data_IF_944057345595
#
_entry.id   IF_944057345595
#
_cell.length_a   1.000
_cell.length_b   1.000
_cell.length_c   1.000
_cell.angle_alpha   90.00
_cell.angle_beta   90.00
_cell.angle_gamma   90.00
#
_symmetry.space_group_name_H-M   'P 1'
#
loop_
_entity.id
_entity.type
_entity.pdbx_description
1 polymer ?
#
# COMPACT_ATOMS: atom_id res chain seq x y z
N UNK A 1 2.85 -5.04 21.05
CA UNK A 1 4.22 -4.54 20.67
C UNK A 1 3.16 -3.50 19.55
N UNK A 2 4.00 -2.31 19.98
CA UNK A 2 3.49 -0.51 19.13
C UNK A 2 4.07 -0.86 17.69
N UNK A 3 3.44 -0.62 17.07
CA UNK A 3 3.21 -0.39 15.68
C UNK A 3 3.15 0.86 15.02
N UNK A 4 3.91 1.42 14.43
CA UNK A 4 3.67 2.74 13.53
C UNK A 4 2.90 2.28 12.31
N UNK A 5 1.86 3.86 11.69
CA UNK A 5 1.53 3.46 10.71
C UNK A 5 0.91 5.21 10.24
N UNK A 6 0.98 5.70 9.43
CA UNK A 6 0.75 6.92 8.57
C UNK A 6 -0.58 7.61 8.80
N UNK A 7 -1.22 6.76 10.19
CA UNK A 7 -2.44 8.35 10.56
C UNK A 7 -3.60 6.94 10.70
N UNK A 8 -4.44 7.21 11.94
CA UNK A 8 -5.92 6.76 12.45
C UNK A 8 -6.75 6.64 10.67
N UNK A 9 -7.05 5.57 10.27
CA UNK A 9 -7.94 5.33 8.87
C UNK A 9 -7.10 5.66 7.69
N UNK A 10 -5.18 5.51 7.59
CA UNK A 10 -4.94 5.82 6.46
C UNK A 10 -4.52 4.04 5.87
N UNK A 11 -3.89 3.79 4.84
CA UNK A 11 -3.82 2.46 4.19
C UNK A 11 -2.85 1.78 5.11
N UNK A 12 -1.85 2.63 5.96
CA UNK A 12 -0.49 1.51 6.23
C UNK A 12 -1.36 0.88 7.87
N UNK A 13 -2.44 2.07 8.17
CA UNK A 13 -2.80 1.46 9.46
C UNK A 13 -3.93 0.57 9.32
N UNK A 14 -4.84 0.61 8.65
CA UNK A 14 -5.42 -0.57 7.87
C UNK A 14 -4.88 -1.69 7.31
N UNK A 15 -3.49 -1.84 7.10
CA UNK A 15 -2.64 -2.49 6.44
C UNK A 15 -2.17 -3.99 7.60
N UNK A 16 -1.63 -2.58 8.88
CA UNK A 16 -1.50 -3.61 9.78
C UNK A 16 -2.52 -4.00 10.63
N UNK A 17 -4.19 -3.26 10.58
CA UNK A 17 -4.74 -4.05 10.99
C UNK A 17 -5.46 -4.84 10.50
N UNK A 18 -5.51 -5.36 9.33
CA UNK A 18 -5.54 -6.34 8.40
C UNK A 18 -4.77 -7.37 8.98
N UNK A 19 -3.50 -7.42 9.17
CA UNK A 19 -2.66 -8.51 9.50
C UNK A 19 -3.09 -8.56 10.85
N UNK A 20 -3.51 -7.91 11.34
CA UNK A 20 -3.81 -8.46 13.09
C UNK A 20 -4.77 -9.27 12.87
N UNK A 21 -5.98 -8.83 12.21
CA UNK A 21 -7.60 -9.23 12.16
C UNK A 21 -7.41 -11.31 11.39
N UNK A 22 -6.40 -11.24 10.80
CA UNK A 22 -6.01 -12.44 10.00
C UNK A 22 -4.99 -13.22 10.93
N UNK A 23 -4.21 -12.81 11.77
CA UNK A 23 -3.31 -13.56 12.46
C UNK A 23 -3.58 -13.77 13.78
N UNK A 24 -4.63 -13.53 14.53
CA UNK A 24 -5.04 -13.28 15.46
C UNK A 24 -3.87 -11.97 16.70
N UNK A 25 -3.02 -11.64 15.98
CA UNK A 25 -1.71 -10.68 16.57
C UNK A 25 -2.19 -9.70 17.47
N UNK A 26 -1.85 -9.33 18.36
CA UNK A 26 -2.07 -7.83 19.06
C UNK A 26 -1.14 -6.73 19.15
N UNK A 27 -1.51 -5.53 18.06
CA UNK A 27 -0.72 -4.26 18.13
C UNK A 27 -1.26 -3.43 18.76
N UNK A 28 -0.39 -2.25 19.40
CA UNK A 28 -1.12 -1.09 19.88
C UNK A 28 -0.87 -0.16 18.51
N UNK A 29 -1.71 0.37 17.81
CA UNK A 29 -1.47 1.14 16.77
C UNK A 29 -1.03 2.60 17.44
N UNK A 30 0.23 2.86 16.54
CA UNK A 30 0.42 4.50 17.33
C UNK A 30 0.49 5.33 15.38
N UNK A 31 -0.60 5.92 15.62
CA UNK A 31 -0.67 7.03 14.40
C UNK A 31 0.32 7.88 14.00
N UNK A 32 0.83 8.42 12.88
CA UNK A 32 1.58 9.55 12.66
C UNK A 32 1.43 10.37 11.46
N UNK A 33 1.67 11.60 10.94
CA UNK A 33 1.35 12.44 10.60
C UNK A 33 1.79 11.62 8.76
N UNK A 34 1.62 10.67 8.53
CA UNK A 34 2.35 10.04 7.51
C UNK A 34 3.12 8.93 7.97
N UNK A 35 4.15 8.59 7.02
CA UNK A 35 5.03 7.42 6.91
C UNK A 35 6.42 7.82 7.33
N UNK A 36 6.99 8.79 6.81
CA UNK A 36 8.29 8.99 7.51
C UNK A 36 8.61 9.34 8.87
N UNK A 37 7.55 10.37 9.83
CA UNK A 37 7.64 10.49 11.45
C UNK A 37 7.23 9.22 11.81
N UNK A 38 6.61 8.24 11.33
CA UNK A 38 6.73 7.06 12.19
C UNK A 38 8.19 5.86 11.89
N UNK A 39 8.41 6.04 10.52
CA UNK A 39 10.37 5.70 10.61
C UNK A 39 11.58 6.07 11.46
N UNK A 40 10.92 7.77 11.37
CA UNK A 40 11.60 8.14 12.33
C UNK A 40 11.21 7.89 13.70
N UNK A 41 10.15 7.53 14.07
CA UNK A 41 10.24 7.28 15.40
C UNK A 41 10.61 5.63 15.91
N UNK A 42 10.58 4.60 14.90
CA UNK A 42 11.19 3.08 14.33
C UNK A 42 12.44 3.47 14.81
N UNK A 43 13.27 3.89 14.08
CA UNK A 43 14.64 4.22 13.95
C UNK A 43 15.21 5.12 15.58
N UNK A 44 14.38 5.80 16.24
CA UNK A 44 14.66 6.08 17.38
C UNK A 44 14.18 5.84 18.84
N UNK A 45 13.78 3.77 18.59
CA UNK A 45 13.35 3.30 19.81
C UNK A 45 12.14 3.47 19.75
N UNK A 46 11.33 4.43 19.13
CA UNK A 46 10.23 5.15 19.90
C UNK A 46 8.88 3.88 19.96
N UNK A 47 8.84 2.89 18.87
CA UNK A 47 7.88 2.12 18.45
C UNK A 47 9.13 0.97 18.06
N UNK A 48 8.06 -0.91 18.25
CA UNK A 48 9.09 -2.10 17.91
C UNK A 48 8.82 -2.40 16.33
N UNK A 49 7.66 -1.85 15.35
CA UNK A 49 7.27 -2.19 14.50
C UNK A 49 6.61 -0.46 13.66
N UNK A 50 6.76 -1.05 12.19
CA UNK A 50 6.31 -0.18 11.83
C UNK A 50 5.21 -0.54 10.36
N UNK A 51 4.00 -0.43 9.79
CA UNK A 51 3.71 -0.53 8.52
C UNK A 51 3.34 0.85 7.37
N UNK A 52 4.43 0.32 6.40
CA UNK A 52 5.00 0.99 5.50
C UNK A 52 5.14 0.43 4.00
N UNK A 53 5.11 1.34 3.00
CA UNK A 53 5.64 0.95 1.95
C UNK A 53 6.91 0.67 1.62
N UNK A 54 7.36 -0.32 1.14
CA UNK A 54 9.07 -0.56 1.37
C UNK A 54 10.11 0.23 0.84
N UNK A 55 9.38 0.82 -0.28
CA UNK A 55 9.91 2.12 -0.63
C UNK A 55 10.48 3.54 0.02
N UNK A 56 9.57 3.46 1.10
CA UNK A 56 10.21 4.51 2.58
C UNK A 56 10.77 3.91 2.75
N UNK A 57 11.41 2.74 2.75
CA UNK A 57 12.20 2.16 3.81
C UNK A 57 13.14 1.72 3.56
N UNK A 58 13.32 1.74 2.17
CA UNK A 58 14.56 1.12 1.26
C UNK A 58 15.67 1.54 1.75
N UNK A 59 15.97 2.80 2.04
CA UNK A 59 17.97 3.50 2.19
C UNK A 59 18.02 3.11 3.97
N UNK A 60 17.30 2.89 4.53
CA UNK A 60 17.55 2.31 6.05
C UNK A 60 17.67 0.95 5.76
N UNK A 61 17.07 0.45 5.28
CA UNK A 61 17.49 -1.20 4.97
C UNK A 61 18.62 -1.32 3.97
N UNK A 62 18.77 -0.92 2.91
CA UNK A 62 20.04 -0.72 2.74
C UNK A 62 21.35 -0.39 3.68
N UNK A 63 21.55 0.76 4.18
CA UNK A 63 22.06 1.26 5.47
C UNK A 63 22.37 0.05 6.56
N UNK A 64 21.32 -1.04 6.77
CA UNK A 64 21.06 -2.24 7.87
C UNK A 64 20.81 -1.59 9.10
N UNK A 65 19.85 -0.74 9.05
CA UNK A 65 19.46 0.37 10.38
C UNK A 65 17.82 -0.47 10.21
N UNK A 66 17.21 -0.76 9.42
CA UNK A 66 16.43 -1.50 9.38
C UNK A 66 16.68 -2.76 8.51
N UNK A 67 15.44 -3.73 8.61
CA UNK A 67 14.75 -4.80 8.01
C UNK A 67 13.28 -4.68 7.93
N UNK A 68 13.26 -5.53 6.78
CA UNK A 68 11.49 -5.70 6.15
C UNK A 68 11.30 -6.77 6.69
N UNK A 69 10.28 -7.47 7.39
CA UNK A 69 9.76 -8.56 7.62
C UNK A 69 8.97 -9.44 6.75
N UNK A 70 8.06 -9.04 6.41
CA UNK A 70 7.21 -9.42 5.00
C UNK A 70 6.82 -8.33 4.41
N UNK A 71 6.62 -8.56 3.03
CA UNK A 71 5.53 -7.67 1.93
C UNK A 71 3.88 -7.89 1.84
N UNK A 72 3.01 -6.98 2.19
CA UNK A 72 1.63 -7.94 1.91
C UNK A 72 1.15 -7.17 0.78
N UNK A 73 2.56 -7.73 -0.47
CA UNK A 73 1.32 -7.87 -1.80
C UNK A 73 1.44 -9.52 -2.52
N UNK A 74 0.99 -9.59 -3.33
CA UNK A 74 0.27 -10.87 -3.77
C UNK A 74 2.21 -11.58 -4.41
N UNK A 75 2.52 -10.86 -4.55
CA UNK A 75 4.32 -11.60 -5.14
C UNK A 75 5.07 -10.95 -4.38
N UNK A 76 6.51 -11.22 -4.19
CA UNK A 76 7.80 -10.54 -3.33
C UNK A 76 7.76 -9.56 -4.26
N UNK A 77 8.06 -8.26 -3.75
CA UNK A 77 9.18 -7.44 -4.28
C UNK A 77 10.21 -7.34 -5.16
N UNK A 78 10.65 -6.99 -6.43
CA UNK A 78 11.86 -7.02 -7.11
C UNK A 78 12.80 -6.46 -6.12
N UNK A 79 12.52 -5.21 -5.83
CA UNK A 79 13.68 -4.31 -5.05
C UNK A 79 13.79 -5.53 -3.21
N UNK A 80 12.92 -6.27 -3.31
CA UNK A 80 13.70 -7.27 -1.92
C UNK A 80 12.79 -8.65 -2.05
N UNK A 81 13.72 -9.08 -2.89
CA UNK A 81 13.63 -10.43 -3.77
C UNK A 81 13.64 -11.71 -2.18
N UNK A 82 14.31 -11.23 -1.16
CA UNK A 82 14.50 -12.21 -0.24
C UNK A 82 13.57 -11.97 0.68
N UNK A 83 12.78 -11.33 0.77
CA UNK A 83 11.81 -10.63 1.78
C UNK A 83 10.52 -11.53 1.39
N UNK A 84 9.29 -12.28 2.41
CA UNK A 84 8.87 -13.24 1.70
C UNK A 84 7.20 -12.06 1.56
N UNK A 85 6.72 -12.85 1.23
CA UNK A 85 5.33 -12.03 1.21
C UNK A 85 4.42 -12.82 2.23
N UNK A 86 3.06 -12.06 3.20
CA UNK A 86 2.24 -12.74 4.36
C UNK A 86 1.67 -14.04 4.11
N UNK A 87 1.53 -13.77 2.47
CA UNK A 87 1.06 -15.42 1.80
C UNK A 87 1.48 -16.34 1.78
N UNK A 88 3.15 -15.94 1.23
CA UNK A 88 4.23 -17.04 1.50
C UNK A 88 4.38 -18.26 2.85
N UNK A 89 3.52 -17.15 4.28
CA UNK A 89 3.77 -17.77 5.74
C UNK A 89 2.23 -18.22 5.74
N UNK A 90 1.36 -18.46 4.49
CA UNK A 90 0.29 -18.59 4.95
C UNK A 90 -0.90 -17.74 5.68
N UNK A 91 -0.56 -16.88 5.09
CA UNK A 91 -1.80 -15.66 5.64
C UNK A 91 -2.24 -14.74 4.04
N UNK A 92 -3.41 -14.89 4.11
CA UNK A 92 -4.25 -14.95 3.06
C UNK A 92 -4.24 -13.27 3.23
N UNK A 93 -3.83 -12.64 2.64
CA UNK A 93 -4.08 -11.22 2.92
C UNK A 93 -2.80 -10.65 1.90
N UNK A 94 -3.58 -9.34 0.95
CA UNK A 94 -3.02 -8.66 0.00
C UNK A 94 -3.24 -7.29 -0.02
N UNK A 95 -2.23 -6.58 0.56
CA UNK A 95 -2.80 -4.75 0.86
C UNK A 95 -1.64 -4.78 0.27
N UNK A 96 -1.74 -3.39 -0.76
CA UNK A 96 -1.64 -2.78 -1.62
C UNK A 96 -1.85 -0.72 -2.17
N UNK A 97 -1.15 -0.18 -2.14
CA UNK A 97 -1.27 1.48 -2.51
C UNK A 97 -1.42 1.28 -4.23
N UNK A 98 -2.54 1.68 -4.62
CA UNK A 98 -2.66 2.06 -5.85
C UNK A 98 -2.88 3.54 -6.26
N UNK A 99 -2.89 4.19 -7.30
CA UNK A 99 -2.83 5.25 -7.85
C UNK A 99 -3.49 5.38 -9.07
N UNK A 100 -4.72 6.08 -9.33
CA UNK A 100 -5.35 6.43 -10.46
C UNK A 100 -6.07 7.74 -10.44
N UNK A 101 -7.08 8.16 -11.69
CA UNK A 101 -7.44 9.31 -12.21
C UNK A 101 -9.22 8.76 -12.17
N UNK A 102 -9.83 9.21 -11.49
CA UNK A 102 -11.39 9.47 -11.35
C UNK A 102 -11.56 10.86 -11.99
N UNK A 103 -13.18 10.29 -12.14
CA UNK A 103 -13.89 11.89 -12.87
C UNK A 103 -15.27 11.44 -12.42
N UNK A 104 -15.88 12.85 -12.22
CA UNK A 104 -17.17 13.06 -12.04
C UNK A 104 -18.04 12.22 -12.72
N UNK A 105 -19.01 11.54 -12.37
CA UNK A 105 -19.99 11.00 -12.90
C UNK A 105 -20.69 11.18 -14.06
N UNK A 106 -20.93 12.27 -14.39
CA UNK A 106 -21.63 13.37 -15.67
C UNK A 106 -20.44 13.39 -16.43
N UNK A 107 -19.15 13.35 -16.15
CA UNK A 107 -18.21 13.54 -17.64
C UNK A 107 -18.58 12.84 -18.63
N UNK A 108 -18.45 13.67 -19.39
CA UNK A 108 -18.73 13.35 -21.05
C UNK A 108 -17.76 12.24 -21.62
N UNK A 109 -17.80 11.11 -22.63
CA UNK A 109 -17.48 10.16 -22.66
C UNK A 109 -16.49 10.32 -23.48
N UNK A 110 -16.12 11.22 -24.40
CA UNK A 110 -15.37 11.76 -25.30
C UNK A 110 -14.08 11.74 -24.09
N UNK A 111 -14.50 12.48 -23.17
CA UNK A 111 -13.45 13.36 -22.22
C UNK A 111 -12.69 12.08 -21.30
N UNK A 112 -13.46 11.04 -21.05
CA UNK A 112 -13.19 9.79 -20.40
C UNK A 112 -12.37 8.84 -20.88
N UNK A 113 -12.33 9.25 -22.65
CA UNK A 113 -11.76 8.16 -23.83
C UNK A 113 -10.55 8.65 -23.74
N UNK A 114 -10.32 10.01 -23.60
CA UNK A 114 -9.24 11.26 -23.73
C UNK A 114 -8.08 10.55 -22.89
N UNK A 115 -8.82 10.58 -21.23
CA UNK A 115 -7.62 10.50 -20.17
C UNK A 115 -7.33 9.60 -20.01
N UNK A 116 -8.52 7.66 -20.47
CA UNK A 116 -7.84 6.92 -20.97
C UNK A 116 -6.38 6.35 -21.94
N UNK A 117 -6.78 7.05 -22.83
CA UNK A 117 -5.46 7.28 -23.66
C UNK A 117 -4.26 7.56 -23.58
N UNK A 118 -4.76 9.08 -22.83
CA UNK A 118 -3.58 9.39 -22.88
C UNK A 118 -2.94 8.69 -21.23
N UNK A 119 -3.41 7.87 -20.46
CA UNK A 119 -2.74 7.03 -19.54
C UNK A 119 -2.57 5.78 -19.80
N UNK A 120 -3.14 5.00 -21.14
CA UNK A 120 -2.39 3.76 -21.43
C UNK A 120 -0.84 4.21 -22.29
N UNK A 121 -1.25 5.03 -22.67
CA UNK A 121 0.31 5.82 -23.27
C UNK A 121 1.20 5.98 -22.81
N UNK A 122 1.03 6.88 -21.39
CA UNK A 122 1.66 7.01 -20.15
C UNK A 122 2.23 5.94 -19.70
N UNK A 123 1.51 4.67 -19.72
CA UNK A 123 1.88 4.06 -18.91
C UNK A 123 3.18 2.84 -19.99
N UNK A 124 3.16 3.07 -20.81
CA UNK A 124 3.63 2.42 -22.16
C UNK A 124 5.25 3.48 -22.34
N UNK A 125 4.84 4.42 -21.84
CA UNK A 125 6.42 4.99 -21.79
C UNK A 125 7.74 4.74 -21.37
N UNK A 126 8.80 4.62 -22.01
CA UNK A 126 10.39 4.10 -21.18
C UNK A 126 10.29 4.89 -19.92
N UNK A 127 10.45 6.10 -20.11
CA UNK A 127 10.92 7.07 -19.41
C UNK A 127 9.42 7.24 -17.74
N UNK A 128 8.57 6.66 -18.23
CA UNK A 128 7.77 6.25 -16.68
C UNK A 128 7.96 5.28 -15.97
N UNK A 129 8.50 4.17 -17.01
CA UNK A 129 9.02 2.67 -16.12
C UNK A 129 9.68 3.01 -15.74
N UNK A 130 11.17 3.63 -16.04
CA UNK A 130 12.32 4.15 -15.61
C UNK A 130 12.14 4.69 -14.11
N UNK A 131 11.13 5.91 -14.41
CA UNK A 131 10.90 7.16 -12.63
C UNK A 131 10.35 5.63 -11.89
N UNK A 132 9.21 4.90 -12.25
CA UNK A 132 8.30 3.97 -11.45
C UNK A 132 9.68 3.07 -10.48
N UNK A 133 10.93 2.50 -11.68
CA UNK A 133 11.89 2.04 -11.03
C UNK A 133 12.91 2.33 -9.90
N UNK A 134 12.67 3.66 -10.37
CA UNK A 134 13.46 4.57 -9.61
C UNK A 134 12.90 4.83 -8.21
N UNK A 135 11.79 5.00 -7.93
CA UNK A 135 11.25 5.08 -7.16
C UNK A 135 10.39 3.95 -6.50
N UNK A 136 11.19 2.72 -6.64
CA UNK A 136 10.97 1.24 -6.38
C UNK A 136 9.60 0.88 -6.12
N UNK A 137 8.43 1.06 -7.17
CA UNK A 137 7.35 1.08 -7.89
C UNK A 137 7.19 0.56 -8.82
N UNK A 138 6.15 -0.76 -8.49
CA UNK A 138 6.01 -1.83 -9.82
C UNK A 138 4.96 -1.00 -10.37
N UNK A 139 5.37 -0.63 -12.03
CA UNK A 139 3.44 -0.56 -12.48
C UNK A 139 3.04 -1.70 -12.56
N UNK A 140 1.69 -1.31 -12.46
CA UNK A 140 0.28 -2.13 -12.49
C UNK A 140 -0.42 -2.00 -13.16
N UNK A 141 -0.44 -1.24 -14.01
CA UNK A 141 -1.91 -0.50 -15.31
C UNK A 141 -3.11 -1.54 -15.14
N UNK A 142 -4.04 -0.63 -15.02
CA UNK A 142 -5.52 -1.24 -15.44
C UNK A 142 -6.53 -0.12 -16.07
N UNK A 143 -6.82 -0.37 -16.74
CA UNK A 143 -7.88 0.44 -17.62
C UNK A 143 -9.35 0.26 -16.63
N UNK A 144 -9.66 1.83 -17.58
CA UNK A 144 -11.05 1.95 -16.86
C UNK A 144 -11.71 1.12 -16.43
N UNK A 145 -12.86 0.14 -16.88
CA UNK A 145 -13.61 -1.11 -15.97
C UNK A 145 -12.53 -1.71 -14.93
N UNK A 146 -11.51 -2.16 -15.13
CA UNK A 146 -10.68 -3.46 -14.27
C UNK A 146 -10.39 -2.69 -13.10
N UNK A 147 -9.80 -0.98 -13.26
CA UNK A 147 -9.80 -0.66 -11.92
C UNK A 147 -10.90 -0.12 -11.05
N UNK A 148 -12.08 0.59 -11.91
CA UNK A 148 -13.18 -0.15 -11.19
C UNK A 148 -13.42 -1.20 -10.78
N UNK A 149 -13.59 -2.17 -11.02
CA UNK A 149 -14.13 -3.66 -10.38
C UNK A 149 -12.93 -3.79 -9.21
N UNK A 150 -11.23 -3.14 -9.66
CA UNK A 150 -10.76 -3.38 -8.21
C UNK A 150 -11.04 -2.42 -7.30
N UNK A 151 -11.42 -1.00 -7.68
CA UNK A 151 -11.52 -0.25 -6.14
C UNK A 151 -12.72 -0.29 -5.41
N UNK A 152 -13.70 -1.27 -6.25
CA UNK A 152 -15.33 -1.76 -5.78
C UNK A 152 -14.58 -2.78 -4.62
N UNK A 153 -14.07 -3.48 -5.15
CA UNK A 153 -13.30 -5.21 -4.16
C UNK A 153 -13.18 -4.39 -2.95
N UNK A 154 -11.86 -3.46 -3.21
CA UNK A 154 -11.03 -2.56 -2.24
C UNK A 154 -11.84 -2.03 -1.10
N UNK A 155 -13.46 -1.35 -2.14
CA UNK A 155 -14.14 -1.03 -0.85
C UNK A 155 -14.56 -1.53 0.35
N UNK A 156 -15.12 -2.85 -0.52
CA UNK A 156 -15.63 -3.50 -0.04
C UNK A 156 -14.93 -4.26 1.21
N UNK A 157 -13.82 -4.58 1.12
CA UNK A 157 -12.90 -5.22 1.78
C UNK A 157 -12.51 -4.05 3.38
N UNK A 158 -12.19 -2.76 2.42
CA UNK A 158 -11.98 -1.81 3.74
C UNK A 158 -13.04 -1.40 4.49
N UNK A 159 -13.99 -1.44 3.66
CA UNK A 159 -15.29 -1.34 4.84
C UNK A 159 -15.46 -2.14 5.78
N UNK A 160 -15.70 -3.64 5.10
CA UNK A 160 -15.83 -4.57 6.54
C UNK A 160 -15.01 -4.45 7.44
N UNK A 161 -13.62 -4.72 7.04
CA UNK A 161 -12.17 -3.96 8.37
C UNK A 161 -12.65 -2.92 8.90
N UNK A 162 -13.01 -1.67 8.37
CA UNK A 162 -13.47 -0.57 9.13
C UNK A 162 -13.82 -0.65 10.24
N UNK A 163 -15.55 -0.84 10.00
CA UNK A 163 -16.70 -2.07 10.98
C UNK A 163 -16.12 -2.70 11.80
N UNK A 164 -15.90 -3.79 11.83
CA UNK A 164 -15.08 -4.54 12.68
C UNK A 164 -13.63 -3.99 13.80
N UNK A 165 -13.55 -2.68 13.53
CA UNK A 165 -12.47 -1.86 13.93
C UNK A 165 -13.36 -1.08 15.05
N UNK A 166 -14.61 -0.81 14.33
CA UNK A 166 -15.75 0.41 14.99
C UNK A 166 -15.29 2.04 14.53
N UNK A 167 -14.83 1.59 13.36
CA UNK A 167 -14.43 3.06 12.15
C UNK A 167 -15.27 3.41 11.75
N UNK A 168 -15.95 2.55 11.21
CA UNK A 168 -17.59 2.71 10.27
C UNK A 168 -18.48 2.19 11.11
N UNK A 169 -19.67 2.75 10.31
CA UNK A 169 -21.11 2.11 10.75
C UNK A 169 -21.71 1.59 9.52
#
# INVERSE_FOLDING_TARGET
MRIGNSGTGAIWHLAAAALQEKTGASFSHIPYDGANPAVTALLGNHIEAVSVSPAEVVNHVAAGKLRILAVMGDERSAAFPDVPTVKEKGIDLSVYTWRGIVVPKKTPQAVVDTLREASKATANEPAFKETLTKMNLTLAYADGPEFGEMIKKDNAFFKDLMTKLGMAK
#
